data_IF_310630218325
#
_entry.id   IF_310630218325
#
_cell.length_a   1.000
_cell.length_b   1.000
_cell.length_c   1.000
_cell.angle_alpha   90.00
_cell.angle_beta   90.00
_cell.angle_gamma   90.00
#
_symmetry.space_group_name_H-M   'P 1'
#
loop_
_entity.id
_entity.type
_entity.pdbx_description
1 polymer ?
#
# COMPACT_ATOMS: atom_id res chain seq x y z
N UNK A 1 11.60 13.04 -14.40
CA UNK A 1 10.84 13.82 -14.26
C UNK A 1 9.93 13.54 -12.72
N UNK A 2 8.61 12.75 -13.14
CA UNK A 2 7.51 12.42 -11.98
C UNK A 2 7.85 12.01 -10.73
N UNK A 3 9.34 11.12 -10.76
CA UNK A 3 9.84 10.66 -9.23
C UNK A 3 10.62 11.61 -8.91
N UNK A 4 11.58 12.62 -9.40
CA UNK A 4 12.36 13.75 -8.47
C UNK A 4 10.86 14.82 -8.12
N UNK A 5 9.93 15.19 -8.91
CA UNK A 5 8.62 15.81 -8.21
C UNK A 5 8.39 15.42 -7.32
N UNK A 6 7.67 14.27 -7.32
CA UNK A 6 7.17 13.56 -5.93
C UNK A 6 8.44 13.58 -4.78
N UNK A 7 9.22 12.93 -4.81
CA UNK A 7 10.99 13.22 -3.90
C UNK A 7 10.64 14.92 -3.00
N UNK A 8 10.71 15.78 -4.34
CA UNK A 8 10.57 17.00 -3.79
C UNK A 8 9.54 17.08 -2.85
N UNK A 9 8.15 17.48 -3.44
CA UNK A 9 6.86 16.81 -2.52
C UNK A 9 7.22 16.02 -1.34
N UNK A 10 7.75 15.30 -1.23
CA UNK A 10 8.04 14.54 0.06
C UNK A 10 8.50 14.98 0.82
N UNK A 11 9.96 15.55 0.31
CA UNK A 11 10.81 16.36 1.58
C UNK A 11 10.13 17.64 2.38
N UNK A 12 9.90 18.43 0.85
CA UNK A 12 9.28 20.06 1.45
C UNK A 12 7.71 20.46 1.45
N UNK A 13 6.88 19.28 1.92
CA UNK A 13 5.22 19.32 1.60
C UNK A 13 4.96 19.39 0.51
N UNK A 14 3.43 19.60 0.43
CA UNK A 14 2.62 20.05 -0.72
C UNK A 14 2.64 21.57 -0.89
N UNK A 15 2.47 22.55 0.81
CA UNK A 15 2.41 23.94 0.92
C UNK A 15 3.73 25.11 0.62
N UNK A 16 5.14 23.54 0.99
CA UNK A 16 6.47 24.42 0.87
C UNK A 16 6.90 24.49 -0.82
N UNK A 17 6.04 23.24 -1.15
CA UNK A 17 7.12 23.22 -3.05
C UNK A 17 6.37 24.21 -3.74
N UNK A 18 7.13 24.93 -4.49
CA UNK A 18 6.16 25.75 -5.80
C UNK A 18 7.12 25.12 -6.96
N UNK A 19 6.59 25.51 -8.16
CA UNK A 19 6.69 24.96 -9.41
C UNK A 19 8.29 25.50 -9.52
N UNK A 20 9.49 26.48 -9.16
CA UNK A 20 10.74 26.30 -9.16
C UNK A 20 11.47 25.88 -8.45
N UNK A 21 11.11 25.64 -7.30
CA UNK A 21 11.54 24.28 -6.18
C UNK A 21 11.53 23.15 -7.09
N UNK A 22 10.35 22.43 -7.79
CA UNK A 22 9.98 21.15 -8.68
C UNK A 22 10.77 21.14 -10.27
N UNK A 23 10.76 22.66 -10.90
CA UNK A 23 11.77 22.36 -11.92
C UNK A 23 12.94 22.55 -11.62
N UNK A 24 13.42 23.08 -10.66
CA UNK A 24 15.47 23.08 -10.08
C UNK A 24 15.35 21.67 -9.36
N UNK A 25 14.67 20.77 -9.08
CA UNK A 25 14.84 19.20 -8.91
C UNK A 25 14.79 18.70 -9.88
N UNK A 26 14.23 19.03 -10.90
CA UNK A 26 14.27 18.21 -11.95
C UNK A 26 15.31 18.25 -12.97
N UNK A 27 16.51 19.24 -12.93
CA UNK A 27 17.23 20.07 -13.66
C UNK A 27 16.70 20.54 -14.61
N UNK A 28 15.50 21.61 -14.92
CA UNK A 28 14.68 21.84 -16.34
C UNK A 28 14.09 23.65 -15.92
N UNK A 29 13.52 24.10 -16.96
CA UNK A 29 13.08 25.19 -16.30
C UNK A 29 11.47 25.11 -15.89
N UNK A 30 10.78 26.07 -15.35
CA UNK A 30 8.81 26.38 -15.06
C UNK A 30 8.46 25.90 -16.56
N UNK A 31 9.09 26.55 -18.01
CA UNK A 31 8.38 26.52 -18.88
C UNK A 31 8.68 25.07 -20.01
N UNK A 32 9.56 24.13 -19.11
CA UNK A 32 10.05 23.04 -19.63
C UNK A 32 8.69 21.74 -18.93
N UNK A 33 8.53 22.18 -17.31
CA UNK A 33 7.39 21.45 -16.67
C UNK A 33 6.35 21.52 -17.15
N UNK A 34 5.64 22.81 -18.11
CA UNK A 34 5.00 22.99 -18.44
C UNK A 34 4.04 22.68 -19.83
N UNK A 35 5.55 22.34 -20.10
CA UNK A 35 4.86 21.61 -22.08
C UNK A 35 4.60 19.88 -21.38
N UNK A 36 4.98 19.40 -20.32
CA UNK A 36 4.83 18.16 -20.20
C UNK A 36 3.36 18.00 -19.25
N UNK A 37 2.86 19.16 -18.08
CA UNK A 37 1.94 19.23 -17.32
C UNK A 37 1.01 20.53 -17.42
N UNK A 38 -0.43 20.43 -17.91
CA UNK A 38 -1.46 21.77 -18.35
C UNK A 38 -1.15 21.78 -16.96
N UNK A 39 -0.96 21.48 -15.72
CA UNK A 39 -1.14 22.45 -14.40
C UNK A 39 -0.33 21.66 -13.21
N UNK A 40 -0.40 22.50 -12.61
CA UNK A 40 0.67 21.61 -11.07
C UNK A 40 -0.43 21.22 -10.33
N UNK A 41 -1.79 20.94 -10.46
CA UNK A 41 -2.58 19.77 -9.96
C UNK A 41 -2.51 18.81 -10.55
N UNK A 42 -2.45 18.76 -11.75
CA UNK A 42 -1.86 17.44 -13.04
C UNK A 42 -0.60 16.90 -12.73
N UNK A 43 0.27 17.95 -12.76
CA UNK A 43 1.97 17.48 -11.98
C UNK A 43 1.41 16.68 -10.78
N UNK A 44 1.25 17.10 -9.70
CA UNK A 44 1.38 15.95 -8.49
C UNK A 44 0.14 14.66 -8.93
N UNK A 45 -0.77 14.80 -9.20
CA UNK A 45 -1.69 13.63 -9.38
C UNK A 45 -1.14 12.78 -9.77
N UNK A 46 -0.16 12.97 -11.30
CA UNK A 46 0.29 12.09 -12.16
C UNK A 46 1.27 11.62 -11.78
N UNK A 47 2.05 12.63 -10.88
CA UNK A 47 3.56 11.95 -10.46
C UNK A 47 3.14 11.32 -8.49
N UNK A 48 2.34 11.55 -8.23
CA UNK A 48 1.77 10.58 -7.06
C UNK A 48 1.06 9.50 -7.60
N UNK A 49 0.61 9.31 -8.77
CA UNK A 49 0.09 8.41 -9.24
C UNK A 49 1.21 7.05 -9.68
N UNK A 50 2.18 7.53 -10.69
CA UNK A 50 3.45 7.09 -10.80
C UNK A 50 4.21 6.35 -10.34
N UNK A 51 4.42 7.21 -8.96
CA UNK A 51 5.59 6.64 -7.56
C UNK A 51 4.66 5.94 -6.61
N UNK A 52 3.49 5.91 -6.44
CA UNK A 52 2.53 5.10 -5.73
C UNK A 52 2.72 3.55 -6.12
N UNK A 53 2.30 3.47 -7.63
CA UNK A 53 2.18 2.59 -8.26
C UNK A 53 3.48 1.75 -8.39
N UNK A 54 4.69 2.57 -8.15
CA UNK A 54 5.94 1.72 -8.04
C UNK A 54 6.31 1.52 -6.20
N UNK A 55 5.51 1.79 -5.52
CA UNK A 55 5.74 1.90 -3.89
C UNK A 55 4.74 0.21 -4.17
N UNK A 56 3.67 0.37 -4.55
CA UNK A 56 2.96 -0.93 -4.81
C UNK A 56 3.23 -2.32 -5.28
N UNK A 57 3.89 -1.92 -6.90
CA UNK A 57 4.54 -3.14 -7.18
C UNK A 57 6.14 -3.43 -5.96
N UNK A 58 6.86 -2.89 -5.62
CA UNK A 58 7.45 -3.01 -4.22
C UNK A 58 7.20 -3.69 -3.40
N UNK A 59 6.35 -3.49 -2.80
CA UNK A 59 5.44 -4.26 -1.97
C UNK A 59 4.98 -5.60 -2.27
N UNK A 60 4.24 -5.70 -3.44
CA UNK A 60 3.77 -6.47 -4.38
C UNK A 60 5.06 -7.86 -4.03
N UNK A 61 6.21 -7.24 -5.00
CA UNK A 61 7.56 -8.13 -4.97
C UNK A 61 7.66 -9.07 -3.62
N UNK A 62 7.84 -8.53 -2.71
CA UNK A 62 7.91 -9.10 -1.78
C UNK A 62 6.95 -9.76 -0.89
N UNK A 63 5.81 -9.80 -0.85
CA UNK A 63 4.36 -10.57 -0.89
C UNK A 63 4.58 -12.10 -0.83
N UNK A 64 4.62 -13.13 -0.22
CA UNK A 64 5.21 -14.45 -0.07
C UNK A 64 3.88 -14.91 -0.88
N UNK A 65 4.92 -16.28 -1.86
CA UNK A 65 4.15 -17.07 -2.73
C UNK A 65 3.74 -18.25 -2.10
N UNK A 66 4.90 -18.41 -1.20
CA UNK A 66 4.52 -19.73 -0.02
C UNK A 66 3.60 -19.65 0.77
N UNK A 67 2.82 -19.72 1.84
CA UNK A 67 2.32 -19.53 3.08
C UNK A 67 3.61 -19.65 4.35
N UNK A 68 4.52 -20.60 3.80
CA UNK A 68 5.61 -20.63 4.88
C UNK A 68 6.28 -19.32 5.40
N UNK A 69 6.30 -18.92 4.12
CA UNK A 69 7.05 -17.56 4.53
C UNK A 69 6.14 -16.11 5.14
N UNK A 70 4.93 -16.69 5.10
CA UNK A 70 3.68 -15.36 5.46
C UNK A 70 4.25 -15.10 6.74
N UNK A 71 4.45 -15.28 8.00
CA UNK A 71 4.93 -14.93 9.19
C UNK A 71 5.94 -14.28 9.27
N UNK A 72 7.29 -14.62 8.60
CA UNK A 72 8.79 -13.48 8.48
C UNK A 72 7.81 -12.37 7.74
N UNK A 73 7.34 -12.53 6.63
CA UNK A 73 7.17 -11.80 6.02
C UNK A 73 5.97 -10.18 6.70
N UNK A 74 4.94 -10.98 7.17
CA UNK A 74 4.12 -10.33 8.34
C UNK A 74 4.92 -9.29 9.46
N UNK A 75 6.37 -9.91 10.04
CA UNK A 75 7.37 -9.48 10.66
C UNK A 75 8.13 -8.39 10.34
N UNK A 76 8.45 -8.98 9.18
CA UNK A 76 9.20 -7.70 8.30
C UNK A 76 9.28 -6.65 7.37
N UNK A 77 7.70 -6.64 6.98
CA UNK A 77 7.52 -5.65 5.90
C UNK A 77 6.85 -4.61 6.41
N UNK A 78 6.50 -4.56 7.93
CA UNK A 78 6.01 -3.23 8.16
C UNK A 78 7.69 -2.18 8.31
N UNK A 79 8.64 -2.70 8.79
CA UNK A 79 9.43 -2.10 9.25
C UNK A 79 10.50 -1.43 7.87
N UNK A 80 10.50 -2.28 7.18
CA UNK A 80 10.80 -2.09 5.55
C UNK A 80 9.85 -1.19 4.78
N UNK A 81 8.64 -1.35 4.93
CA UNK A 81 7.40 -0.34 4.58
C UNK A 81 8.18 1.11 4.79
N UNK A 82 8.19 0.75 6.36
CA UNK A 82 8.16 2.15 7.18
C UNK A 82 9.58 3.28 6.41
N UNK A 83 10.65 2.07 6.52
CA UNK A 83 12.20 2.68 6.12
C UNK A 83 12.35 3.18 4.70
N UNK A 84 11.74 2.34 4.03
CA UNK A 84 11.82 2.51 2.30
C UNK A 84 10.71 3.59 1.84
N UNK A 85 9.39 3.96 2.48
CA UNK A 85 8.40 4.78 1.77
C UNK A 85 7.44 5.10 3.03
N UNK A 86 8.01 5.47 3.94
CA UNK A 86 7.45 6.22 5.12
C UNK A 86 6.68 7.61 4.69
N UNK A 87 7.93 8.61 4.10
CA UNK A 87 7.54 9.95 3.57
C UNK A 87 6.35 9.94 2.40
N UNK A 88 6.43 8.59 1.52
CA UNK A 88 5.87 8.70 0.03
C UNK A 88 4.86 8.63 0.75
N UNK A 89 4.08 7.55 1.53
CA UNK A 89 2.68 7.16 2.14
C UNK A 89 2.76 8.65 3.04
N UNK A 90 3.04 9.24 3.55
CA UNK A 90 2.42 10.41 4.20
C UNK A 90 2.27 11.90 3.40
N UNK A 91 2.88 11.89 2.00
CA UNK A 91 2.93 12.33 0.94
C UNK A 91 1.40 12.37 0.14
N UNK A 92 1.41 11.15 0.22
CA UNK A 92 0.01 10.30 -1.11
C UNK A 92 -1.43 10.83 0.66
N UNK A 93 -0.74 10.63 1.28
CA UNK A 93 -2.13 10.64 2.26
C UNK A 93 -2.48 11.96 2.24
N UNK A 94 -1.67 13.15 2.19
CA UNK A 94 -2.25 14.36 2.32
C UNK A 94 -2.86 14.63 0.73
N UNK A 95 -1.93 14.36 -0.14
CA UNK A 95 -3.07 14.66 -1.66
C UNK A 95 -4.08 13.98 -1.43
N UNK A 96 -4.44 12.17 -1.11
CA UNK A 96 -5.46 11.57 -2.05
C UNK A 96 -6.64 11.85 -0.27
N UNK A 97 -6.17 12.37 0.40
CA UNK A 97 -7.37 13.06 1.54
C UNK A 97 -7.59 14.89 1.00
N UNK A 98 -7.20 15.28 0.83
CA UNK A 98 -7.51 16.70 0.40
C UNK A 98 -8.23 16.78 -0.59
N UNK A 99 -10.19 17.91 -0.04
CA UNK A 99 -10.95 18.01 -0.40
C UNK A 99 -11.13 18.03 -2.10
N UNK A 100 -9.87 19.07 -2.98
CA UNK A 100 -9.42 18.47 -4.14
C UNK A 100 -9.69 17.94 -4.54
N UNK A 101 -8.78 16.59 -4.44
CA UNK A 101 -8.00 15.14 -5.24
C UNK A 101 -8.96 14.13 -4.50
N UNK A 102 -10.03 14.37 -3.60
CA UNK A 102 -10.05 13.08 -2.82
C UNK A 102 -11.30 11.66 -3.18
N UNK A 103 -11.51 12.25 -4.60
CA UNK A 103 -12.56 11.15 -5.83
C UNK A 103 -11.23 10.87 -6.36
N UNK A 104 -9.68 11.48 -7.01
CA UNK A 104 -8.60 10.65 -7.26
C UNK A 104 -8.51 9.47 -6.43
N UNK A 105 -8.24 9.80 -5.15
CA UNK A 105 -7.55 9.11 -3.93
C UNK A 105 -9.04 7.94 -3.88
N UNK A 106 -10.17 7.98 -3.95
CA UNK A 106 -10.87 6.82 -3.92
C UNK A 106 -10.82 6.09 -5.37
N UNK A 107 -10.90 6.61 -6.09
CA UNK A 107 -10.41 5.56 -7.27
C UNK A 107 -8.92 4.72 -7.43
N UNK A 108 -7.95 5.58 -7.00
CA UNK A 108 -6.61 5.07 -6.34
C UNK A 108 -6.72 3.79 -5.51
N UNK A 109 -7.78 3.80 -4.34
CA UNK A 109 -7.57 2.86 -3.62
C UNK A 109 -8.40 1.68 -4.06
N UNK A 110 -9.19 1.92 -4.78
CA UNK A 110 -10.25 0.69 -5.80
C UNK A 110 -9.56 -0.28 -6.10
N UNK A 111 -8.29 0.55 -6.95
CA UNK A 111 -7.52 -0.42 -7.50
C UNK A 111 -6.69 -1.08 -7.23
N UNK A 112 -6.04 -0.68 -5.99
CA UNK A 112 -5.60 -0.89 -4.84
C UNK A 112 -6.42 -2.49 -4.59
N UNK A 113 -7.31 -2.23 -3.60
CA UNK A 113 -8.53 -3.20 -3.32
C UNK A 113 -8.55 -4.56 -4.80
N UNK A 114 -8.20 -4.17 -5.69
CA UNK A 114 -8.88 -4.62 -6.47
C UNK A 114 -7.21 -5.86 -7.10
N UNK A 115 -6.22 -5.19 -6.75
CA UNK A 115 -4.79 -6.17 -6.81
C UNK A 115 -4.70 -7.24 -5.62
N UNK A 116 -4.76 -6.76 -4.43
CA UNK A 116 -4.53 -7.68 -3.25
C UNK A 116 -6.04 -9.18 -3.52
N UNK A 117 -7.24 -8.11 -3.85
CA UNK A 117 -8.09 -9.65 -4.22
C UNK A 117 -7.97 -10.32 -4.79
N UNK A 118 -7.40 -10.08 -6.47
CA UNK A 118 -6.91 -10.97 -6.81
C UNK A 118 -5.37 -12.01 -6.49
N UNK A 119 -4.56 -11.18 -5.10
CA UNK A 119 -3.70 -11.73 -4.94
C UNK A 119 -4.18 -12.98 -3.58
N UNK A 120 -4.94 -12.67 -3.08
CA UNK A 120 -5.82 -13.64 -2.16
C UNK A 120 -6.29 -14.93 -3.05
N UNK A 121 -6.93 -14.54 -4.02
CA UNK A 121 -7.24 -14.88 -4.86
C UNK A 121 -5.92 -16.86 -5.28
N UNK A 122 -4.89 -15.84 -5.31
CA UNK A 122 -3.48 -16.64 -5.91
C UNK A 122 -3.35 -17.72 -4.48
N UNK A 123 -3.74 -17.18 -3.28
CA UNK A 123 -3.68 -17.87 -1.92
C UNK A 123 -4.47 -18.66 -1.67
N UNK A 124 -5.63 -18.66 -1.87
CA UNK A 124 -6.84 -19.65 -1.64
C UNK A 124 -6.46 -21.29 -2.01
N UNK A 125 -5.64 -21.53 -3.09
CA UNK A 125 -5.94 -23.31 -3.48
C UNK A 125 -4.32 -23.33 -2.38
N UNK A 126 -3.54 -22.39 -1.90
CA UNK A 126 -2.23 -22.94 -1.22
C UNK A 126 -2.49 -23.56 -0.06
N UNK A 127 -3.46 -22.17 0.79
CA UNK A 127 -3.76 -22.47 1.86
C UNK A 127 -5.23 -22.61 2.52
N UNK A 128 -6.35 -23.13 1.61
CA UNK A 128 -7.50 -23.62 2.11
C UNK A 128 -8.47 -22.76 2.77
N UNK A 129 -8.43 -21.56 2.78
CA UNK A 129 -8.95 -20.39 2.88
C UNK A 129 -9.52 -19.99 2.09
N UNK A 130 -11.16 -19.90 2.28
CA UNK A 130 -11.24 -18.43 0.82
C UNK A 130 -11.37 -17.35 0.47
N UNK A 131 -10.61 -16.94 -0.67
CA UNK A 131 -10.19 -15.28 -1.10
C UNK A 131 -11.12 -14.61 -0.33
N UNK A 132 -12.37 -14.50 -0.26
CA UNK A 132 -13.42 -13.60 0.44
C UNK A 132 -12.92 -13.35 2.31
N UNK A 133 -12.37 -14.32 2.85
CA UNK A 133 -12.03 -14.38 4.39
C UNK A 133 -10.38 -13.92 4.02
N UNK A 134 -9.60 -13.93 3.29
CA UNK A 134 -8.39 -13.39 2.96
C UNK A 134 -7.98 -12.16 2.82
N UNK A 135 -8.78 -11.79 1.73
CA UNK A 135 -9.23 -10.60 1.64
C UNK A 135 -9.02 -9.18 2.58
N UNK A 136 -9.69 -9.12 3.49
CA UNK A 136 -10.13 -8.15 4.73
C UNK A 136 -8.78 -8.35 5.58
N UNK A 137 -8.38 -9.74 5.89
CA UNK A 137 -7.05 -9.96 6.60
C UNK A 137 -5.83 -8.80 6.32
N UNK A 138 -5.82 -8.89 4.62
CA UNK A 138 -4.85 -8.18 3.77
C UNK A 138 -4.76 -7.00 3.93
N UNK A 139 -6.19 -6.56 3.61
CA UNK A 139 -6.09 -4.96 3.90
C UNK A 139 -6.01 -4.48 5.66
N UNK A 140 -6.35 -5.12 6.53
CA UNK A 140 -5.97 -4.48 8.12
C UNK A 140 -4.55 -5.27 7.76
N UNK A 141 -3.82 -6.01 7.65
CA UNK A 141 -2.20 -6.00 7.63
C UNK A 141 -1.60 -5.06 6.68
N UNK A 142 -2.13 -4.76 5.84
CA UNK A 142 -1.24 -3.35 4.43
C UNK A 142 -2.01 -2.39 5.39
N UNK A 143 -3.30 -1.85 6.17
CA UNK A 143 -3.46 -0.67 6.94
C UNK A 143 -2.27 -0.27 8.21
N UNK A 144 -2.25 -1.61 9.06
CA UNK A 144 -1.17 -1.40 9.81
C UNK A 144 0.32 -0.90 9.74
N UNK A 145 0.97 -1.79 8.29
CA UNK A 145 1.37 -1.78 7.88
C UNK A 145 1.89 -0.33 7.04
N UNK A 146 1.02 0.64 6.55
CA UNK A 146 0.85 2.16 5.85
C UNK A 146 0.45 2.88 7.36
N UNK A 147 0.21 2.42 8.57
CA UNK A 147 -0.13 3.67 9.63
C UNK A 147 1.76 3.38 10.16
N UNK A 148 1.76 2.34 10.53
CA UNK A 148 3.44 2.62 11.21
C UNK A 148 4.22 3.03 10.29
N UNK A 149 4.13 3.09 8.66
CA UNK A 149 5.23 3.93 7.82
C UNK A 149 4.73 4.91 8.13
N UNK A 150 3.46 5.78 8.32
CA UNK A 150 3.52 7.22 8.57
C UNK A 150 3.95 7.55 9.92
N UNK A 151 3.47 6.89 10.91
CA UNK A 151 3.73 7.56 12.36
C UNK A 151 4.85 6.84 13.24
N UNK A 152 4.95 5.66 12.58
CA UNK A 152 6.43 4.27 13.81
C UNK A 152 5.84 4.28 14.98
N UNK A 153 4.54 4.32 15.16
CA UNK A 153 3.53 3.74 16.02
C UNK A 153 3.77 2.22 16.81
N UNK A 154 4.38 1.93 17.08
CA UNK A 154 4.79 0.36 17.49
C UNK A 154 3.84 -0.10 18.19
N UNK A 155 3.37 0.69 19.04
CA UNK A 155 2.29 0.42 20.01
C UNK A 155 0.81 -0.51 19.11
N UNK A 156 0.68 0.55 18.38
CA UNK A 156 -0.60 0.03 17.32
C UNK A 156 0.03 -0.93 16.47
N UNK A 157 1.08 -1.06 15.62
CA UNK A 157 1.40 -2.02 15.10
C UNK A 157 1.40 -3.49 15.76
N UNK A 158 2.48 -3.47 17.02
CA UNK A 158 1.80 -4.39 17.55
C UNK A 158 0.69 -5.39 18.25
N UNK A 159 -0.29 -4.49 18.96
CA UNK A 159 -1.65 -4.85 18.57
C UNK A 159 -2.13 -5.43 17.68
N UNK A 160 -1.87 -4.44 16.21
CA UNK A 160 -2.93 -4.90 14.92
C UNK A 160 -2.17 -6.60 14.65
N UNK A 161 -0.98 -6.63 15.05
CA UNK A 161 -0.20 -7.99 14.50
C UNK A 161 -0.77 -9.12 15.04
N UNK A 162 -0.85 -8.62 16.76
CA UNK A 162 -1.51 -10.10 17.55
C UNK A 162 -2.88 -10.24 17.01
N UNK A 163 -3.56 -9.34 16.75
CA UNK A 163 -4.97 -9.77 16.90
C UNK A 163 -5.19 -10.39 14.85
N UNK A 164 -4.01 -10.13 14.22
CA UNK A 164 -4.08 -10.78 12.89
C UNK A 164 -3.95 -12.05 12.83
N UNK A 165 -2.65 -12.19 13.42
CA UNK A 165 -2.20 -14.00 13.73
C UNK A 165 -3.42 -15.03 14.99
N UNK A 166 -3.91 -13.99 15.75
CA UNK A 166 -4.60 -14.94 15.79
C UNK A 166 -5.97 -15.11 15.33
N UNK A 167 -6.51 -14.51 14.25
CA UNK A 167 -7.54 -14.04 13.64
C UNK A 167 -7.28 -15.39 12.08
N UNK A 168 -5.80 -15.71 12.04
CA UNK A 168 -5.49 -16.24 10.82
C UNK A 168 -5.58 -17.75 11.36
N UNK A 169 -5.32 -17.97 12.65
CA UNK A 169 -5.27 -19.26 13.12
C UNK A 169 -6.64 -19.56 13.56
N UNK A 170 -7.89 -18.96 13.85
CA UNK A 170 -9.03 -19.12 13.99
C UNK A 170 -9.90 -19.58 12.23
N UNK A 171 -9.29 -18.86 11.35
CA UNK A 171 -9.87 -19.10 10.36
C UNK A 171 -9.07 -20.24 9.43
N UNK A 172 -7.31 -20.46 9.56
CA UNK A 172 -6.89 -21.92 9.30
C UNK A 172 -7.68 -23.30 10.15
N UNK A 173 -8.19 -23.22 11.54
CA UNK A 173 -8.11 -24.08 12.13
C UNK A 173 -9.86 -24.76 11.62
N UNK A 174 -10.96 -23.36 11.36
CA UNK A 174 -12.24 -23.67 11.22
C UNK A 174 -12.43 -24.03 9.89
N UNK A 175 -11.57 -23.77 8.73
CA UNK A 175 -11.68 -24.35 7.17
C UNK A 175 -10.89 -25.57 7.18
N UNK A 176 -9.82 -26.41 8.19
CA UNK A 176 -9.05 -27.39 8.42
C UNK A 176 -10.44 -28.37 8.53
N UNK A 177 -11.09 -27.92 9.92
CA UNK A 177 -11.91 -28.98 9.88
C UNK A 177 -13.29 -29.66 9.17
N UNK A 178 -13.30 -28.14 8.15
CA UNK A 178 -14.45 -28.23 7.20
C UNK A 178 -14.22 -29.33 5.88
N UNK A 179 -12.99 -29.79 6.10
CA UNK A 179 -12.32 -30.40 4.91
C UNK A 179 -12.25 -31.63 5.16
N UNK A 180 -11.57 -31.60 6.67
CA UNK A 180 -11.79 -33.51 7.06
C UNK A 180 -13.34 -33.89 7.56
N UNK A 181 -14.34 -33.27 8.25
CA UNK A 181 -15.62 -33.14 7.81
C UNK A 181 -16.21 -33.72 6.60
N UNK A 182 -16.22 -32.87 5.80
CA UNK A 182 -16.88 -33.08 4.47
C UNK A 182 -16.42 -34.60 3.65
N UNK A 183 -15.18 -34.96 4.01
CA UNK A 183 -15.08 -36.09 2.97
C UNK A 183 -15.46 -37.58 3.62
N UNK A 184 -16.60 -37.07 4.85
CA UNK A 184 -17.20 -38.16 5.24
C UNK A 184 -18.95 -38.63 4.54
N UNK A 185 -19.28 -37.50 3.65
CA UNK A 185 -20.31 -37.73 2.80
C UNK A 185 -20.56 -38.18 1.24
N UNK A 186 -19.92 -39.64 0.94
CA UNK A 186 -20.11 -40.18 0.22
C UNK A 186 -19.70 -41.74 0.08
#
# INVERSE_FOLDING_TARGET
MMEKCFECYAENGLTGTGIKALAAACGCTTGNLYSYFSSVDELILESSAYCMAKVEDDFMKKAPTDPKDAMRFIEEIPYWTAQKHGKKYRLMYQIYTHPKYIEYGKKFFEGVNERYTEYAKLLEPKIGIPYKTITPLIFIFVRACVHYAMFEDEYYLKAQMEVLKQGVALFADKYRSQYLNGGNEI
#
